data_IF_016339958716
#
_entry.id   IF_016339958716
#
_cell.length_a   1.000
_cell.length_b   1.000
_cell.length_c   1.000
_cell.angle_alpha   90.00
_cell.angle_beta   90.00
_cell.angle_gamma   90.00
#
_symmetry.space_group_name_H-M   'P 1'
#
loop_
_entity.id
_entity.type
_entity.pdbx_description
1 polymer ?
#
# COMPACT_ATOMS: atom_id res chain seq x y z
N UNK A 1 15.45 52.12 67.95
CA UNK A 1 14.84 50.80 68.31
C UNK A 1 14.45 50.15 66.94
N UNK A 2 15.30 48.30 66.37
CA UNK A 2 16.72 48.75 66.66
C UNK A 2 17.79 48.45 65.75
N UNK A 3 18.69 48.26 65.78
CA UNK A 3 19.56 47.25 65.10
C UNK A 3 19.51 46.43 63.91
N UNK A 4 20.65 46.55 63.00
CA UNK A 4 21.98 45.65 62.75
C UNK A 4 21.37 44.06 62.03
N UNK A 5 22.69 43.96 61.58
CA UNK A 5 24.53 44.55 61.24
C UNK A 5 24.25 43.84 59.61
N UNK A 6 25.50 44.82 59.34
CA UNK A 6 26.64 44.55 58.08
C UNK A 6 26.77 42.86 57.91
N UNK A 7 27.21 42.73 56.33
CA UNK A 7 28.75 42.28 56.22
C UNK A 7 28.49 41.20 55.06
N UNK A 8 29.06 41.28 53.94
CA UNK A 8 30.11 40.66 52.98
C UNK A 8 29.36 39.59 52.34
N UNK A 9 29.44 39.35 50.87
CA UNK A 9 30.43 38.87 50.29
C UNK A 9 30.14 38.52 48.65
N UNK A 10 31.29 39.35 48.31
CA UNK A 10 31.39 39.46 46.77
C UNK A 10 32.43 38.64 46.65
N UNK A 11 32.61 37.16 46.02
CA UNK A 11 33.17 35.98 45.43
C UNK A 11 32.81 35.23 44.35
N UNK A 12 32.24 35.28 43.45
CA UNK A 12 32.35 34.33 42.43
C UNK A 12 32.63 34.56 41.19
N UNK A 13 33.76 35.37 40.72
CA UNK A 13 34.39 35.98 40.07
C UNK A 13 35.87 35.63 40.38
N UNK A 14 36.56 34.15 40.26
CA UNK A 14 37.53 33.89 40.70
C UNK A 14 37.58 32.68 40.08
N UNK A 15 39.08 32.57 39.24
CA UNK A 15 39.16 31.58 38.50
C UNK A 15 38.59 30.99 37.21
N UNK A 16 38.25 31.68 36.32
CA UNK A 16 38.42 31.65 35.30
C UNK A 16 39.80 31.80 34.85
N UNK A 17 40.71 30.92 35.73
CA UNK A 17 42.52 30.35 35.40
C UNK A 17 42.46 30.33 33.62
N UNK A 18 43.17 30.74 32.72
CA UNK A 18 43.51 30.53 31.45
C UNK A 18 44.27 28.94 31.56
N UNK A 19 42.79 27.99 31.43
CA UNK A 19 43.39 26.51 31.19
C UNK A 19 44.14 26.08 29.68
N UNK A 20 45.34 26.73 29.72
CA UNK A 20 45.83 26.02 28.47
C UNK A 20 45.73 24.15 28.94
N UNK A 21 44.64 24.22 27.48
CA UNK A 21 45.00 22.23 28.48
C UNK A 21 45.77 21.61 27.91
N UNK A 22 46.38 20.57 28.60
CA UNK A 22 47.04 19.74 28.71
C UNK A 22 47.07 18.87 27.49
N UNK A 23 48.38 18.45 26.26
CA UNK A 23 47.53 18.03 25.52
C UNK A 23 47.27 16.21 25.42
N UNK A 24 47.43 15.92 26.96
CA UNK A 24 46.84 14.87 27.81
C UNK A 24 45.09 14.94 27.76
N UNK A 25 44.58 16.45 28.14
CA UNK A 25 43.50 16.49 28.70
C UNK A 25 42.60 16.69 27.06
N UNK A 26 43.39 17.04 25.91
CA UNK A 26 42.77 17.23 24.60
C UNK A 26 42.57 16.16 24.17
N UNK A 27 43.13 15.20 24.37
CA UNK A 27 43.31 13.89 23.75
C UNK A 27 42.66 12.79 24.42
N UNK A 28 41.70 12.94 25.59
CA UNK A 28 41.01 12.51 26.01
C UNK A 28 39.81 12.86 26.15
N UNK A 29 39.47 14.69 26.09
CA UNK A 29 37.93 15.02 25.30
C UNK A 29 37.96 14.23 23.79
N UNK A 30 38.90 14.27 22.68
CA UNK A 30 38.57 13.67 21.41
C UNK A 30 38.42 12.57 21.54
N UNK A 31 39.16 11.34 22.58
CA UNK A 31 38.47 9.86 22.30
C UNK A 31 36.77 9.85 23.08
N UNK A 32 36.81 10.50 24.11
CA UNK A 32 35.22 10.79 24.58
C UNK A 32 34.37 10.93 23.40
N UNK A 33 34.70 12.41 23.04
CA UNK A 33 33.98 12.85 21.66
C UNK A 33 33.78 11.67 20.66
N UNK A 34 34.90 10.69 20.19
CA UNK A 34 34.84 10.04 19.02
C UNK A 34 34.07 8.48 19.52
N UNK A 35 34.06 8.17 20.92
CA UNK A 35 33.88 6.89 21.43
C UNK A 35 31.51 7.42 21.24
N UNK A 36 31.65 8.80 21.70
CA UNK A 36 29.94 9.19 22.02
C UNK A 36 29.41 9.30 20.76
N UNK A 37 30.59 9.89 19.77
CA UNK A 37 29.55 9.79 18.62
C UNK A 37 29.61 8.54 17.55
N UNK A 38 30.34 7.63 18.21
CA UNK A 38 30.39 6.41 17.60
C UNK A 38 29.45 5.13 18.42
N UNK A 39 29.16 5.72 19.22
CA UNK A 39 28.47 4.86 20.04
C UNK A 39 26.58 5.44 20.09
N UNK A 40 26.54 6.68 19.64
CA UNK A 40 25.36 7.20 18.98
C UNK A 40 25.33 6.43 17.37
N UNK A 41 26.13 6.56 16.60
CA UNK A 41 26.05 6.21 15.23
C UNK A 41 25.46 4.65 15.65
N UNK A 42 25.98 3.70 16.50
CA UNK A 42 26.56 2.43 16.57
C UNK A 42 24.67 1.81 16.87
N UNK A 43 24.15 2.87 17.84
CA UNK A 43 23.14 3.29 18.57
C UNK A 43 22.62 2.81 17.36
N UNK A 44 22.05 4.08 16.76
CA UNK A 44 21.06 3.93 15.53
C UNK A 44 21.39 3.17 14.14
N UNK A 45 22.22 2.36 14.68
CA UNK A 45 22.66 1.37 12.89
C UNK A 45 22.49 -0.14 13.94
N UNK A 46 22.59 -0.25 15.20
CA UNK A 46 21.86 -1.38 15.96
C UNK A 46 20.69 -1.55 16.49
N UNK A 47 19.48 -0.15 16.40
CA UNK A 47 18.29 -0.24 16.52
C UNK A 47 17.47 -0.91 16.07
N UNK A 48 16.88 -1.94 16.29
CA UNK A 48 15.51 -2.66 15.88
C UNK A 48 14.46 -1.91 15.30
N UNK A 49 14.58 -0.28 15.21
CA UNK A 49 13.63 0.41 14.67
C UNK A 49 14.20 1.02 12.91
N UNK A 50 15.55 0.17 13.23
CA UNK A 50 16.04 0.23 11.44
C UNK A 50 15.01 -0.51 10.78
N UNK A 51 15.65 -2.18 11.62
CA UNK A 51 14.58 -3.11 10.84
C UNK A 51 13.01 -3.23 10.85
N UNK A 52 12.61 -2.24 11.49
CA UNK A 52 10.94 -2.06 11.56
C UNK A 52 10.34 -0.81 10.50
N UNK A 53 11.73 0.02 10.66
CA UNK A 53 11.23 0.76 9.61
C UNK A 53 11.76 0.32 8.05
N UNK A 54 12.58 -0.35 7.62
CA UNK A 54 12.96 -1.22 6.51
C UNK A 54 11.75 -2.66 6.39
N UNK A 55 10.88 -3.07 7.37
CA UNK A 55 10.33 -3.60 7.13
C UNK A 55 9.11 -3.38 7.13
N UNK A 56 8.36 -2.12 7.15
CA UNK A 56 7.14 -1.39 6.97
C UNK A 56 7.24 -0.26 5.59
N UNK A 57 8.89 -0.44 4.89
CA UNK A 57 9.13 0.18 3.78
C UNK A 57 8.97 -1.21 2.58
N UNK A 58 9.79 -2.03 2.89
CA UNK A 58 9.52 -2.96 2.15
C UNK A 58 7.75 -3.53 2.11
N UNK A 59 7.16 -3.79 2.92
CA UNK A 59 5.62 -4.51 2.79
C UNK A 59 5.21 -3.16 2.13
N UNK A 60 5.33 -1.58 1.86
CA UNK A 60 4.09 -0.62 1.08
C UNK A 60 4.83 -0.91 -0.27
N UNK A 61 5.88 -1.18 -0.43
CA UNK A 61 7.00 -1.23 -1.85
C UNK A 61 5.65 -2.68 -2.48
N UNK A 62 5.85 -3.44 -1.87
CA UNK A 62 5.00 -4.85 -2.02
C UNK A 62 3.15 -4.68 -2.20
N UNK A 63 2.69 -3.43 -1.46
CA UNK A 63 1.50 -3.45 -1.63
C UNK A 63 1.20 -3.05 -3.10
N UNK A 64 2.53 -1.39 -3.36
CA UNK A 64 2.72 -0.50 -4.37
C UNK A 64 2.72 -1.80 -5.69
N UNK A 65 3.35 -2.68 -5.76
CA UNK A 65 3.75 -3.21 -6.63
C UNK A 65 2.78 -4.76 -6.94
N UNK A 66 1.98 -4.66 -6.00
CA UNK A 66 0.56 -5.24 -6.16
C UNK A 66 -0.30 -4.67 -6.83
N UNK A 67 -0.69 -3.40 -6.57
CA UNK A 67 -1.58 -2.66 -6.99
C UNK A 67 -1.00 -2.42 -8.60
N UNK A 68 -0.11 -1.70 -8.92
CA UNK A 68 0.31 -1.81 -10.32
C UNK A 68 0.12 -2.53 -11.19
N UNK A 69 0.38 -4.19 -10.68
CA UNK A 69 -0.04 -5.76 -11.35
C UNK A 69 -1.46 -5.49 -11.43
N UNK A 70 -2.47 -5.13 -10.45
CA UNK A 70 -3.64 -5.48 -10.67
C UNK A 70 -3.68 -4.04 -11.88
N UNK A 71 -3.37 -2.65 -11.76
CA UNK A 71 -4.29 -1.86 -13.00
C UNK A 71 -3.30 -2.33 -14.34
N UNK A 72 -2.48 -3.18 -14.89
CA UNK A 72 -2.28 -3.16 -15.92
C UNK A 72 -3.12 -4.65 -16.13
N UNK A 73 -3.10 -5.28 -15.07
CA UNK A 73 -4.41 -6.44 -15.45
C UNK A 73 -5.61 -5.86 -15.80
N UNK A 74 -6.13 -4.77 -15.06
CA UNK A 74 -7.61 -4.09 -15.55
C UNK A 74 -7.40 -3.50 -17.14
N UNK A 75 -6.23 -3.06 -17.60
CA UNK A 75 -6.31 -2.86 -18.78
C UNK A 75 -6.18 -4.03 -19.53
N UNK A 76 -5.30 -5.04 -19.19
CA UNK A 76 -5.20 -6.06 -20.67
C UNK A 76 -6.45 -6.62 -20.51
N UNK A 77 -7.48 -7.03 -19.62
CA UNK A 77 -8.87 -7.24 -19.13
C UNK A 77 -9.64 -6.15 -19.87
N UNK A 78 -9.93 -5.09 -19.82
CA UNK A 78 -10.74 -4.36 -20.73
C UNK A 78 -10.13 -4.30 -22.32
N UNK A 79 -9.24 -4.64 -23.21
CA UNK A 79 -8.72 -4.59 -23.95
C UNK A 79 -8.72 -6.46 -24.62
N UNK A 80 -8.74 -7.09 -23.58
CA UNK A 80 -9.52 -8.25 -23.69
C UNK A 80 -11.08 -8.49 -23.99
N UNK A 81 -12.03 -7.25 -23.89
CA UNK A 81 -13.29 -7.41 -23.56
C UNK A 81 -14.04 -8.28 -22.25
N UNK A 82 -13.01 -8.23 -21.59
CA UNK A 82 -13.12 -9.15 -20.17
C UNK A 82 -13.89 -8.39 -19.00
N UNK A 83 -14.87 -9.28 -17.96
CA UNK A 83 -15.25 -7.92 -16.95
C UNK A 83 -14.08 -7.53 -15.94
N UNK A 84 -13.83 -6.05 -15.67
CA UNK A 84 -13.22 -5.89 -14.61
C UNK A 84 -13.22 -6.41 -13.47
N UNK A 85 -14.29 -7.59 -12.86
CA UNK A 85 -14.40 -7.81 -11.87
C UNK A 85 -13.13 -9.42 -11.70
N UNK A 86 -13.31 -9.94 -12.90
CA UNK A 86 -11.79 -10.84 -12.66
C UNK A 86 -10.80 -10.74 -11.83
N UNK A 87 -10.23 -9.70 -11.59
CA UNK A 87 -9.14 -9.40 -11.23
C UNK A 87 -9.12 -9.88 -9.80
N UNK A 88 -9.98 -9.68 -8.73
CA UNK A 88 -10.18 -10.08 -7.60
C UNK A 88 -10.17 -12.11 -7.74
N UNK A 89 -9.88 -12.82 -8.72
CA UNK A 89 -9.63 -14.16 -8.86
C UNK A 89 -8.12 -13.99 -9.40
N UNK A 90 -7.50 -13.17 -9.55
CA UNK A 90 -6.12 -13.18 -10.44
C UNK A 90 -4.92 -13.26 -9.26
N UNK A 91 -4.08 -14.15 -9.65
CA UNK A 91 -2.75 -14.31 -8.30
C UNK A 91 -1.05 -13.23 -9.48
N UNK A 92 -1.32 -12.43 -8.30
CA UNK A 92 -0.40 -11.10 -8.74
C UNK A 92 0.98 -11.29 -7.69
N UNK A 93 1.18 -12.48 -7.15
CA UNK A 93 2.54 -13.07 -6.64
C UNK A 93 3.84 -12.71 -7.86
N UNK A 94 3.92 -13.02 -8.92
CA UNK A 94 4.60 -12.48 -10.16
C UNK A 94 4.09 -11.94 -11.09
N UNK A 95 5.18 -11.09 -12.29
CA UNK A 95 4.77 -10.63 -13.49
C UNK A 95 4.20 -11.61 -14.20
N UNK A 96 3.94 -12.81 -14.33
CA UNK A 96 3.96 -13.72 -15.13
C UNK A 96 2.88 -14.73 -15.39
N UNK A 97 2.92 -14.77 -13.52
CA UNK A 97 1.73 -15.59 -12.80
C UNK A 97 0.15 -14.86 -13.22
N UNK A 98 0.10 -13.65 -13.44
CA UNK A 98 -1.05 -12.83 -13.83
C UNK A 98 -1.14 -12.45 -15.18
N UNK A 99 -0.65 -12.95 -16.09
CA UNK A 99 -0.45 -13.19 -17.48
C UNK A 99 -0.79 -14.76 -18.07
N UNK A 100 -0.53 -15.52 -17.62
CA UNK A 100 -0.78 -16.93 -17.54
C UNK A 100 -1.84 -16.95 -16.86
N UNK A 101 -2.89 -16.18 -16.04
CA UNK A 101 -4.58 -16.32 -15.80
C UNK A 101 -5.03 -16.09 -16.50
N UNK A 102 -4.62 -14.67 -17.33
CA UNK A 102 -5.34 -13.74 -18.10
C UNK A 102 -5.50 -15.21 -19.50
N UNK A 103 -4.24 -15.74 -19.67
CA UNK A 103 -4.44 -16.36 -20.87
C UNK A 103 -5.54 -17.45 -20.87
N UNK A 104 -5.04 -18.49 -19.49
CA UNK A 104 -6.10 -19.09 -19.23
C UNK A 104 -7.48 -19.00 -19.04
N UNK A 105 -8.00 -18.17 -18.90
CA UNK A 105 -9.44 -17.54 -18.82
C UNK A 105 -9.24 -16.90 -20.33
N UNK A 106 -8.84 -16.48 -21.18
CA UNK A 106 -8.94 -16.26 -22.33
C UNK A 106 -9.20 -17.31 -23.41
N UNK A 107 -8.50 -18.74 -23.12
CA UNK A 107 -8.99 -20.06 -23.75
C UNK A 107 -10.56 -20.18 -23.14
N UNK A 108 -10.44 -20.15 -22.19
CA UNK A 108 -11.95 -20.76 -21.24
C UNK A 108 -13.04 -19.95 -21.69
N UNK A 109 -12.70 -18.81 -21.77
CA UNK A 109 -14.34 -17.46 -22.49
C UNK A 109 -14.19 -17.92 -23.61
N UNK A 110 -13.07 -17.63 -24.61
CA UNK A 110 -13.53 -17.97 -26.10
C UNK A 110 -14.24 -19.59 -26.37
N UNK A 111 -14.04 -20.43 -25.40
CA UNK A 111 -14.25 -21.97 -25.49
C UNK A 111 -15.55 -21.92 -25.16
N UNK A 112 -16.18 -20.85 -23.88
CA UNK A 112 -17.76 -21.64 -23.29
C UNK A 112 -18.46 -19.97 -24.04
N UNK A 113 -17.99 -18.87 -24.45
CA UNK A 113 -18.84 -18.07 -25.50
C UNK A 113 -19.63 -17.83 -26.64
N UNK A 114 -19.55 -19.62 -26.96
CA UNK A 114 -20.42 -19.82 -27.91
C UNK A 114 -21.51 -19.05 -28.18
N UNK A 115 -22.29 -18.83 -29.34
CA UNK A 115 -23.80 -18.60 -29.44
C UNK A 115 -24.44 -19.43 -28.10
N UNK A 116 -25.08 -18.94 -27.33
CA UNK A 116 -26.30 -19.35 -26.59
C UNK A 116 -27.51 -19.86 -27.45
N UNK A 117 -27.33 -21.06 -27.11
CA UNK A 117 -28.28 -22.10 -28.04
C UNK A 117 -29.01 -22.43 -27.12
N UNK A 118 -30.26 -21.54 -27.88
CA UNK A 118 -31.88 -21.09 -27.48
C UNK A 118 -32.41 -22.89 -27.37
N UNK A 119 -32.26 -23.56 -26.74
CA UNK A 119 -33.03 -24.57 -26.39
C UNK A 119 -34.47 -24.50 -26.04
N UNK A 120 -35.12 -23.80 -27.28
CA UNK A 120 -36.72 -24.02 -27.39
C UNK A 120 -36.98 -25.50 -27.75
N UNK A 121 -38.05 -25.55 -26.67
CA UNK A 121 -39.00 -26.81 -26.65
C UNK A 121 -39.80 -26.90 -27.97
N UNK A 122 -39.53 -26.11 -28.89
CA UNK A 122 -40.65 -26.35 -30.01
C UNK A 122 -42.08 -25.75 -29.51
N UNK A 123 -42.25 -25.29 -28.18
CA UNK A 123 -43.69 -24.60 -28.10
C UNK A 123 -43.78 -23.27 -27.92
N UNK A 124 -44.08 -22.58 -29.02
CA UNK A 124 -44.22 -21.51 -28.81
C UNK A 124 -44.63 -20.19 -27.63
N UNK A 125 -44.24 -20.25 -26.30
CA UNK A 125 -44.90 -19.76 -25.25
C UNK A 125 -44.92 -18.26 -25.28
N UNK A 126 -46.53 -17.78 -25.79
CA UNK A 126 -46.70 -16.95 -25.63
C UNK A 126 -46.18 -15.65 -26.42
N UNK A 127 -46.05 -15.70 -27.60
CA UNK A 127 -45.72 -14.72 -28.57
C UNK A 127 -47.18 -13.97 -28.52
N UNK A 128 -46.43 -12.44 -28.74
CA UNK A 128 -48.01 -11.98 -28.38
C UNK A 128 -48.78 -11.71 -29.58
N UNK A 129 -50.13 -12.45 -29.95
CA UNK A 129 -51.00 -12.46 -31.19
C UNK A 129 -51.35 -10.89 -31.08
N UNK A 130 -50.86 -10.68 -32.34
CA UNK A 130 -51.07 -9.15 -32.78
C UNK A 130 -52.61 -9.59 -32.81
N UNK A 131 -53.39 -8.19 -32.49
CA UNK A 131 -54.85 -7.75 -31.65
C UNK A 131 -55.72 -8.23 -32.87
N UNK A 132 -55.85 -8.64 -34.10
CA UNK A 132 -56.14 -9.37 -34.79
C UNK A 132 -56.26 -10.74 -35.15
N UNK A 133 -56.01 -11.26 -34.09
CA UNK A 133 -55.97 -13.07 -34.29
C UNK A 133 -56.74 -13.58 -32.70
N UNK A 134 -56.85 -12.34 -31.72
CA UNK A 134 -57.69 -12.71 -30.40
C UNK A 134 -58.94 -12.88 -30.61
N UNK A 135 -59.64 -14.25 -30.68
CA UNK A 135 -60.73 -13.87 -30.88
C UNK A 135 -61.78 -13.50 -29.51
N UNK A 136 -60.65 -13.50 -28.10
CA UNK A 136 -61.27 -12.98 -27.16
C UNK A 136 -61.34 -11.70 -26.58
N UNK A 137 -60.97 -10.92 -27.44
CA UNK A 137 -61.12 -9.79 -27.97
C UNK A 137 -62.11 -9.06 -29.13
N UNK A 138 -61.90 -9.87 -29.66
CA UNK A 138 -63.73 -9.54 -30.69
C UNK A 138 -64.96 -9.99 -30.66
N UNK A 139 -64.94 -10.72 -29.26
CA UNK A 139 -66.11 -10.86 -28.85
C UNK A 139 -67.03 -10.12 -28.11
N UNK A 140 -65.63 -9.42 -27.18
CA UNK A 140 -65.70 -7.74 -26.21
C UNK A 140 -66.14 -6.63 -27.12
N UNK A 141 -66.38 -6.93 -27.87
CA UNK A 141 -66.42 -6.13 -29.49
C UNK A 141 -67.84 -5.66 -29.82
N UNK A 142 -68.63 -6.87 -30.05
CA UNK A 142 -70.10 -6.57 -30.40
C UNK A 142 -71.45 -6.81 -29.41
#
# INVERSE_FOLDING_TARGET
MEEMTQETKATAAEKQEARTFSQEEVNAIVQKRLAEEKGKAQKQQSSSEVDEREKALCERENKLAISERQFTAKQLLADEKMPAELIDFLDYSTDESYKESITKLSDIFSKYTGPCVRIDTGLDHGTATKNSYDDFTRILKE
#
